data_IF_222291021529
#
_entry.id   IF_222291021529
#
_cell.length_a   1.000
_cell.length_b   1.000
_cell.length_c   1.000
_cell.angle_alpha   90.00
_cell.angle_beta   90.00
_cell.angle_gamma   90.00
#
_symmetry.space_group_name_H-M   'P 1'
#
loop_
_entity.id
_entity.type
_entity.pdbx_description
1 polymer ?
#
# COMPACT_ATOMS: atom_id res chain seq x y z
N UNK A 1 -22.55 29.76 -23.63
CA UNK A 1 -22.76 28.48 -24.09
C UNK A 1 -23.05 27.30 -22.88
N UNK A 2 -24.19 27.45 -22.22
CA UNK A 2 -24.64 26.30 -20.79
C UNK A 2 -24.15 25.07 -21.68
N UNK A 3 -22.84 23.95 -21.06
CA UNK A 3 -23.12 23.05 -21.46
C UNK A 3 -24.48 22.55 -20.61
N UNK A 4 -25.30 22.14 -20.95
CA UNK A 4 -26.29 21.14 -19.94
C UNK A 4 -25.89 20.13 -20.00
N UNK A 5 -24.85 19.43 -19.53
CA UNK A 5 -24.80 17.98 -19.22
C UNK A 5 -25.73 17.35 -18.45
N UNK A 6 -26.11 16.26 -18.87
CA UNK A 6 -27.18 15.22 -18.33
C UNK A 6 -26.55 14.97 -17.10
N UNK A 7 -26.97 15.31 -16.04
CA UNK A 7 -27.06 14.67 -14.29
C UNK A 7 -26.73 13.54 -14.22
N UNK A 8 -27.21 12.53 -15.03
CA UNK A 8 -26.81 10.61 -14.78
C UNK A 8 -25.12 10.93 -15.10
N UNK A 9 -24.62 11.79 -16.51
CA UNK A 9 -22.88 11.74 -16.74
C UNK A 9 -22.39 12.43 -15.77
N UNK A 10 -22.63 13.65 -15.29
CA UNK A 10 -22.49 14.26 -14.23
C UNK A 10 -22.22 13.35 -13.02
N UNK A 11 -23.09 12.85 -12.24
CA UNK A 11 -22.98 11.53 -11.04
C UNK A 11 -22.20 10.61 -11.06
N UNK A 12 -22.04 9.78 -12.67
CA UNK A 12 -21.09 8.82 -13.28
C UNK A 12 -19.40 9.93 -13.31
N UNK A 13 -19.29 10.71 -13.55
CA UNK A 13 -18.16 11.51 -13.27
C UNK A 13 -17.62 11.47 -12.26
N UNK A 14 -18.79 12.20 -11.11
CA UNK A 14 -18.59 12.50 -9.43
C UNK A 14 -17.70 10.90 -8.99
N UNK A 15 -18.62 9.83 -8.86
CA UNK A 15 -18.12 8.31 -8.48
C UNK A 15 -16.75 8.09 -9.19
N UNK A 16 -16.82 8.51 -10.51
CA UNK A 16 -15.61 8.20 -11.47
C UNK A 16 -14.25 8.84 -10.45
N UNK A 17 -14.18 10.39 -9.91
CA UNK A 17 -13.06 11.10 -9.41
C UNK A 17 -13.09 10.45 -8.04
N UNK A 18 -14.32 10.74 -6.93
CA UNK A 18 -14.26 9.87 -6.07
C UNK A 18 -13.52 8.43 -5.95
N UNK A 19 -13.79 7.72 -6.83
CA UNK A 19 -13.17 6.37 -6.68
C UNK A 19 -11.27 6.33 -7.18
N UNK A 20 -11.09 7.48 -7.89
CA UNK A 20 -9.97 7.80 -8.14
C UNK A 20 -8.95 8.32 -7.06
N UNK A 21 -9.62 9.14 -6.37
CA UNK A 21 -9.49 9.54 -5.25
C UNK A 21 -9.28 8.92 -3.91
N UNK A 22 -9.47 8.20 -3.84
CA UNK A 22 -9.85 6.73 -2.91
C UNK A 22 -8.83 5.50 -3.20
N UNK A 23 -8.65 5.49 -4.60
CA UNK A 23 -7.37 5.01 -4.91
C UNK A 23 -5.90 5.29 -4.74
N UNK A 24 -6.07 6.54 -4.66
CA UNK A 24 -4.70 7.55 -4.74
C UNK A 24 -4.23 7.57 -3.23
N UNK A 25 -5.24 7.86 -2.02
CA UNK A 25 -5.33 7.73 -0.85
C UNK A 25 -4.62 5.94 -0.65
N UNK A 26 -5.46 5.09 -0.97
CA UNK A 26 -4.86 3.74 -0.59
C UNK A 26 -3.65 3.45 -1.34
N UNK A 27 -3.21 4.03 -2.58
CA UNK A 27 -1.91 4.21 -2.68
C UNK A 27 -0.69 4.22 -2.13
N UNK A 28 -0.68 5.60 -1.27
CA UNK A 28 -0.56 6.34 -0.04
C UNK A 28 -0.20 5.30 0.67
N UNK A 29 -1.43 5.10 1.34
CA UNK A 29 -1.92 4.34 2.78
C UNK A 29 -1.31 2.85 2.76
N UNK A 30 -1.38 2.16 1.65
CA UNK A 30 -1.00 0.97 1.53
C UNK A 30 0.26 0.69 0.17
N UNK A 31 0.78 2.07 0.08
CA UNK A 31 1.74 1.89 -1.07
C UNK A 31 2.88 0.95 -1.32
N UNK A 32 2.87 0.03 -0.24
CA UNK A 32 3.43 -1.52 -0.12
C UNK A 32 2.59 -2.39 -0.86
N UNK A 33 2.97 -2.93 -1.97
CA UNK A 33 2.65 -4.22 -2.86
C UNK A 33 2.79 -5.20 -1.47
N UNK A 34 1.59 -6.49 -1.76
CA UNK A 34 1.60 -7.46 -1.03
C UNK A 34 2.84 -7.97 -1.27
N UNK A 35 3.89 -7.80 -2.47
CA UNK A 35 4.88 -8.52 -3.16
C UNK A 35 6.02 -7.88 -2.28
N UNK A 36 6.28 -6.61 -1.82
CA UNK A 36 7.15 -5.48 -1.41
C UNK A 36 6.31 -5.99 0.25
N UNK A 37 5.60 -5.94 0.70
CA UNK A 37 5.48 -6.38 2.32
C UNK A 37 6.25 -8.38 2.15
N UNK A 38 6.17 -9.11 1.78
CA UNK A 38 6.59 -10.19 1.97
C UNK A 38 8.26 -10.03 1.85
N UNK A 39 8.64 -9.60 1.26
CA UNK A 39 10.19 -9.36 0.18
C UNK A 39 10.90 -8.56 1.82
N UNK A 40 10.21 -7.86 2.46
CA UNK A 40 10.80 -6.72 3.63
C UNK A 40 10.48 -7.81 5.06
N UNK A 41 9.22 -8.91 4.89
CA UNK A 41 9.43 -9.87 5.96
C UNK A 41 10.43 -10.83 5.90
N UNK A 42 10.61 -11.49 4.90
CA UNK A 42 11.77 -12.37 4.29
C UNK A 42 13.22 -12.05 4.55
N UNK A 43 13.44 -10.72 4.68
CA UNK A 43 14.44 -9.76 4.20
C UNK A 43 14.51 -9.45 6.39
N UNK A 44 13.74 -9.16 6.75
CA UNK A 44 13.46 -9.21 8.51
C UNK A 44 13.72 -10.55 8.96
N UNK A 45 13.35 -11.54 8.43
CA UNK A 45 13.56 -12.69 9.51
C UNK A 45 15.05 -13.09 9.21
N UNK A 46 15.99 -12.95 7.88
CA UNK A 46 16.87 -12.96 7.32
C UNK A 46 17.93 -12.06 8.48
N UNK A 47 17.53 -11.32 8.30
CA UNK A 47 18.04 -10.15 9.30
C UNK A 47 18.33 -11.16 10.71
N UNK A 48 16.99 -11.33 11.47
CA UNK A 48 16.76 -11.90 12.67
C UNK A 48 17.64 -13.42 13.02
N UNK A 49 17.42 -14.02 12.07
CA UNK A 49 18.47 -15.25 12.09
C UNK A 49 19.87 -14.78 11.70
N UNK A 50 20.34 -13.91 11.06
CA UNK A 50 21.66 -14.28 10.98
C UNK A 50 22.30 -13.05 12.65
N UNK A 51 21.62 -12.77 13.16
CA UNK A 51 21.79 -11.84 14.60
C UNK A 51 22.13 -12.87 15.63
N UNK A 52 20.60 -13.95 15.72
CA UNK A 52 20.72 -14.97 16.51
C UNK A 52 22.21 -15.62 16.26
N UNK A 53 22.04 -16.65 14.72
CA UNK A 53 23.25 -17.03 14.88
C UNK A 53 24.56 -16.95 14.99
N UNK A 54 25.29 -15.27 15.46
CA UNK A 54 25.94 -14.47 16.02
C UNK A 54 25.32 -13.76 17.17
N UNK A 55 24.90 -14.44 17.80
CA UNK A 55 24.56 -14.64 18.85
C UNK A 55 25.37 -15.30 19.77
N UNK A 56 26.50 -14.72 20.52
CA UNK A 56 27.52 -15.89 21.65
C UNK A 56 25.83 -15.92 22.90
N UNK A 57 25.56 -17.52 23.11
CA UNK A 57 25.14 -17.56 24.73
C UNK A 57 26.15 -16.72 25.13
N UNK A 58 25.91 -16.07 26.26
CA UNK A 58 26.39 -15.78 27.68
C UNK A 58 26.22 -16.99 28.41
N UNK A 59 26.89 -17.68 28.60
CA UNK A 59 27.02 -18.39 29.68
C UNK A 59 26.73 -17.95 30.85
N UNK A 60 25.56 -18.38 31.65
CA UNK A 60 25.76 -18.07 32.89
C UNK A 60 25.88 -19.10 33.66
#
# INVERSE_FOLDING_TARGET
MSNVTNLNRFRKQQARVKKRAQGNENAVKFGRSASQKRLEEARSEKAGRALEAHRREREE
#
